data_IF_255254460339
#
_entry.id   IF_255254460339
#
_cell.length_a   1.000
_cell.length_b   1.000
_cell.length_c   1.000
_cell.angle_alpha   90.00
_cell.angle_beta   90.00
_cell.angle_gamma   90.00
#
_symmetry.space_group_name_H-M   'P 1'
#
loop_
_entity.id
_entity.type
_entity.pdbx_description
1 polymer ?
#
# COMPACT_ATOMS: atom_id res chain seq x y z
N UNK A 1 -31.67 -21.45 42.33
CA UNK A 1 -31.67 -20.53 41.69
C UNK A 1 -30.65 -19.54 41.61
N UNK A 2 -30.70 -18.56 43.00
CA UNK A 2 -29.64 -17.34 43.03
C UNK A 2 -28.46 -17.98 43.37
N UNK A 3 -28.04 -19.43 43.55
CA UNK A 3 -26.74 -20.15 43.90
C UNK A 3 -26.43 -19.84 41.97
N UNK A 4 -27.34 -20.58 41.14
CA UNK A 4 -26.94 -20.76 40.01
C UNK A 4 -26.93 -19.06 38.85
N UNK A 5 -27.65 -18.41 39.37
CA UNK A 5 -27.20 -16.94 39.11
C UNK A 5 -26.03 -16.11 39.18
N UNK A 6 -25.51 -16.42 40.40
CA UNK A 6 -24.19 -15.95 40.69
C UNK A 6 -23.33 -16.65 40.27
N UNK A 7 -23.11 -18.18 39.83
CA UNK A 7 -21.88 -18.78 39.36
C UNK A 7 -22.22 -18.30 37.90
N UNK A 8 -23.45 -18.34 36.83
CA UNK A 8 -23.50 -17.73 36.01
C UNK A 8 -22.76 -16.85 35.54
N UNK A 9 -23.10 -15.49 36.76
CA UNK A 9 -22.65 -14.71 36.34
C UNK A 9 -21.21 -14.20 36.84
N UNK A 10 -20.74 -15.09 37.54
CA UNK A 10 -19.15 -14.80 37.97
C UNK A 10 -18.54 -15.52 36.87
N UNK A 11 -19.31 -16.71 36.31
CA UNK A 11 -18.39 -17.35 35.02
C UNK A 11 -18.31 -16.42 33.86
N UNK A 12 -19.40 -15.80 33.14
CA UNK A 12 -19.60 -14.58 32.26
C UNK A 12 -18.82 -13.18 32.63
N UNK A 13 -18.29 -12.95 33.52
CA UNK A 13 -17.29 -11.79 33.87
C UNK A 13 -15.88 -12.17 33.94
N UNK A 14 -15.93 -13.56 34.31
CA UNK A 14 -14.50 -14.22 34.12
C UNK A 14 -14.14 -14.14 32.53
N UNK A 15 -15.27 -14.77 31.64
CA UNK A 15 -14.87 -14.89 30.71
C UNK A 15 -15.02 -13.32 29.60
N UNK A 16 -15.77 -12.37 29.94
CA UNK A 16 -15.43 -11.06 29.17
C UNK A 16 -13.98 -10.32 30.24
N UNK A 17 -14.11 -10.70 31.03
CA UNK A 17 -12.58 -10.12 31.71
C UNK A 17 -11.20 -10.69 31.22
N UNK A 18 -11.41 -12.01 30.74
CA UNK A 18 -10.17 -12.72 30.20
C UNK A 18 -10.37 -12.62 28.89
N UNK A 19 -11.29 -11.88 27.97
CA UNK A 19 -11.16 -11.84 26.66
C UNK A 19 -10.68 -10.41 26.55
N UNK A 20 -10.81 -9.15 27.21
CA UNK A 20 -10.75 -7.94 27.45
C UNK A 20 -9.21 -7.69 27.95
N UNK A 21 -8.68 -8.75 28.69
CA UNK A 21 -7.36 -8.79 28.90
C UNK A 21 -6.26 -9.23 28.38
N UNK A 22 -6.53 -10.24 27.54
CA UNK A 22 -5.64 -10.89 26.32
C UNK A 22 -5.67 -9.52 25.06
N UNK A 23 -7.04 -8.89 24.73
CA UNK A 23 -6.96 -8.13 23.96
C UNK A 23 -6.01 -6.93 24.38
N UNK A 24 -6.10 -6.01 25.57
CA UNK A 24 -5.10 -5.92 25.66
C UNK A 24 -4.04 -5.89 25.97
N UNK A 25 -2.94 -7.45 26.31
CA UNK A 25 -1.87 -7.44 26.29
C UNK A 25 -1.53 -7.56 24.66
N UNK A 26 -2.02 -7.93 23.84
CA UNK A 26 -1.59 -7.77 22.33
C UNK A 26 -2.15 -7.35 21.49
N UNK A 27 -3.12 -5.92 22.06
CA UNK A 27 -3.34 -4.90 21.48
C UNK A 27 -3.68 -5.06 20.07
N UNK A 28 -4.42 -6.03 19.42
CA UNK A 28 -4.51 -6.64 18.03
C UNK A 28 -4.60 -5.49 17.13
N UNK A 29 -5.67 -4.13 17.91
CA UNK A 29 -6.21 -3.36 16.67
C UNK A 29 -5.52 -1.74 16.99
N UNK A 30 -4.20 -2.17 17.94
CA UNK A 30 -3.64 -0.51 17.79
C UNK A 30 -4.73 0.40 18.21
N UNK A 31 -4.84 0.48 19.73
CA UNK A 31 -5.72 1.20 20.43
C UNK A 31 -4.54 1.55 21.76
N UNK A 32 -3.63 0.96 21.48
CA UNK A 32 -2.14 1.15 22.60
C UNK A 32 -1.05 1.64 21.71
N UNK A 33 -0.07 0.81 22.42
CA UNK A 33 1.30 1.01 21.80
C UNK A 33 1.42 -0.35 20.88
N UNK A 34 0.25 -1.33 20.46
CA UNK A 34 0.74 -2.46 20.27
C UNK A 34 0.95 -3.68 20.89
N UNK A 35 1.48 -4.71 20.52
CA UNK A 35 1.73 -6.07 21.20
C UNK A 35 2.89 -5.70 22.37
N UNK A 36 2.07 -6.27 23.56
CA UNK A 36 3.12 -6.38 24.50
C UNK A 36 3.65 -7.53 24.90
N UNK A 37 3.19 -8.66 24.14
CA UNK A 37 4.13 -9.81 24.57
C UNK A 37 5.14 -10.42 23.43
N UNK A 38 4.70 -9.32 22.02
CA UNK A 38 5.70 -9.86 21.17
C UNK A 38 5.96 -8.81 20.72
N UNK A 39 6.42 -8.05 19.75
CA UNK A 39 6.77 -6.74 18.68
C UNK A 39 5.88 -7.15 17.69
N UNK A 40 5.68 -8.16 17.19
CA UNK A 40 4.25 -7.93 16.29
C UNK A 40 2.87 -8.05 16.16
N UNK A 41 2.39 -7.62 15.31
CA UNK A 41 1.25 -7.38 14.93
C UNK A 41 0.95 -7.68 13.80
N UNK A 42 0.11 -8.51 13.06
CA UNK A 42 -0.17 -8.69 11.72
C UNK A 42 -1.02 -7.42 11.30
N UNK A 43 -1.22 -8.02 9.78
CA UNK A 43 -1.62 -6.51 9.24
C UNK A 43 -3.26 -7.12 9.01
N UNK A 44 -4.24 -6.91 9.91
CA UNK A 44 -5.16 -7.46 10.41
C UNK A 44 -6.37 -5.50 10.22
N UNK A 45 -7.07 -5.57 9.43
CA UNK A 45 -8.30 -4.62 9.53
C UNK A 45 -7.24 -3.15 9.43
N UNK A 46 -5.79 -2.73 8.29
CA UNK A 46 -5.46 -1.75 8.40
C UNK A 46 -5.72 -0.45 8.50
N UNK A 47 -7.29 -0.10 7.66
CA UNK A 47 -8.12 0.64 7.67
C UNK A 47 -8.22 1.05 9.84
N UNK A 48 -8.65 0.20 10.45
CA UNK A 48 -9.03 0.37 11.51
C UNK A 48 -7.66 0.86 12.35
N UNK A 49 -6.85 -0.15 12.41
CA UNK A 49 -5.15 -0.44 13.16
C UNK A 49 -4.61 0.69 12.90
N UNK A 50 -4.25 1.39 11.75
CA UNK A 50 -3.67 2.68 11.29
C UNK A 50 -4.55 3.83 11.45
N UNK A 51 -5.59 3.60 11.96
CA UNK A 51 -6.31 5.29 12.06
C UNK A 51 -5.94 5.36 13.92
N UNK A 52 -6.66 3.85 13.78
CA UNK A 52 -6.21 3.89 15.94
C UNK A 52 -4.82 4.31 16.06
N UNK A 53 -3.68 3.47 15.60
CA UNK A 53 -2.29 4.36 15.55
C UNK A 53 -2.67 6.12 15.43
N UNK A 54 -3.23 6.68 14.31
CA UNK A 54 -2.93 8.13 13.84
C UNK A 54 -3.11 8.73 15.36
N UNK A 55 -4.81 8.15 15.75
CA UNK A 55 -5.76 9.04 17.06
C UNK A 55 -4.74 8.92 18.02
N UNK A 56 -3.39 7.90 18.37
CA UNK A 56 -3.06 8.26 19.73
C UNK A 56 -1.95 8.59 19.83
N UNK A 57 -1.02 8.63 18.11
CA UNK A 57 0.03 9.70 18.20
C UNK A 57 -0.11 10.94 17.59
N UNK A 58 -1.19 11.51 16.64
CA UNK A 58 -0.89 12.70 16.32
C UNK A 58 -0.76 13.93 17.42
N UNK A 59 -0.92 13.67 18.42
CA UNK A 59 -0.84 14.76 19.66
C UNK A 59 0.65 15.43 20.10
N UNK A 60 1.63 13.66 19.76
CA UNK A 60 2.88 13.27 20.35
C UNK A 60 3.92 13.47 18.72
N UNK A 61 3.50 13.23 17.78
CA UNK A 61 4.14 13.13 17.02
C UNK A 61 3.62 14.48 15.87
N UNK A 62 4.34 15.33 15.09
CA UNK A 62 4.34 16.32 14.10
C UNK A 62 4.37 15.85 13.20
N UNK A 63 3.34 15.54 12.68
CA UNK A 63 3.33 14.79 10.60
C UNK A 63 3.19 15.86 10.14
N UNK A 64 4.17 16.24 9.19
CA UNK A 64 4.76 17.06 7.87
C UNK A 64 4.34 16.52 7.08
N UNK A 65 4.11 14.96 6.88
CA UNK A 65 4.13 13.96 5.76
C UNK A 65 3.15 12.95 5.89
N UNK A 66 2.52 12.61 4.94
CA UNK A 66 1.15 11.73 4.63
C UNK A 66 1.95 11.01 3.59
N UNK A 67 1.47 9.58 3.55
CA UNK A 67 1.96 8.55 2.26
C UNK A 67 0.43 7.82 2.66
N UNK A 68 0.21 7.54 1.01
CA UNK A 68 -0.81 7.34 0.58
C UNK A 68 -0.55 6.17 -0.19
N UNK A 69 -2.01 4.96 -0.39
CA UNK A 69 -1.39 3.98 -1.48
C UNK A 69 -2.09 2.83 -1.18
N UNK A 70 -2.01 1.73 -2.06
CA UNK A 70 -2.32 0.22 -1.86
C UNK A 70 -0.91 -0.60 -1.04
N UNK A 71 -1.35 -1.82 -0.89
CA UNK A 71 -0.68 -3.41 -0.82
C UNK A 71 0.60 -2.60 -1.02
N UNK A 72 1.11 -2.23 -2.21
CA UNK A 72 2.44 -1.79 -2.62
C UNK A 72 3.44 -1.02 -1.63
N UNK A 73 2.31 0.31 -1.28
CA UNK A 73 3.15 1.48 -0.70
C UNK A 73 3.06 0.63 0.89
N UNK A 74 2.55 -0.54 1.45
CA UNK A 74 2.67 -0.51 2.87
C UNK A 74 4.02 -0.91 3.32
N UNK A 75 4.75 -1.07 2.74
CA UNK A 75 6.32 -1.41 3.18
C UNK A 75 7.06 -0.05 2.91
N UNK A 76 6.44 1.42 2.41
CA UNK A 76 7.56 2.01 2.30
C UNK A 76 7.47 2.76 3.91
N UNK A 77 8.89 2.90 4.61
CA UNK A 77 8.85 3.35 6.04
C UNK A 77 8.90 4.39 5.89
N UNK A 78 7.94 5.18 7.03
CA UNK A 78 8.16 6.41 7.11
C UNK A 78 9.88 7.05 7.84
N UNK A 79 10.49 5.85 8.62
CA UNK A 79 11.88 6.06 8.84
C UNK A 79 12.55 6.42 7.41
N UNK A 80 12.04 6.10 6.03
CA UNK A 80 13.00 6.00 5.10
C UNK A 80 13.31 7.77 4.57
N UNK A 81 12.27 8.51 5.20
CA UNK A 81 12.30 10.11 4.32
C UNK A 81 13.01 10.78 5.84
N UNK A 82 14.39 11.61 5.38
CA UNK A 82 15.04 12.07 6.45
C UNK A 82 14.90 13.32 7.48
N UNK A 83 14.30 13.72 6.45
CA UNK A 83 13.53 15.23 7.08
C UNK A 83 12.50 15.62 7.35
N UNK A 84 11.45 14.63 7.01
CA UNK A 84 10.22 14.57 7.62
C UNK A 84 9.55 13.62 8.26
N UNK A 85 8.37 13.57 8.90
CA UNK A 85 7.36 12.66 9.76
C UNK A 85 6.81 12.66 9.00
N UNK A 86 6.63 10.74 8.18
CA UNK A 86 6.00 10.75 7.53
C UNK A 86 5.24 9.67 8.11
N UNK A 87 3.32 9.80 8.14
CA UNK A 87 2.35 8.98 8.77
C UNK A 87 2.10 8.07 7.05
N UNK A 88 2.36 6.39 7.47
CA UNK A 88 2.15 5.93 6.22
C UNK A 88 0.60 5.31 6.61
N UNK A 89 -0.64 5.76 5.66
CA UNK A 89 -2.11 5.42 5.63
C UNK A 89 -2.01 3.96 4.06
N UNK A 90 -1.37 3.54 3.89
CA UNK A 90 -1.06 2.51 2.64
C UNK A 90 -2.20 1.21 3.43
N UNK A 91 -2.58 0.74 2.65
CA UNK A 91 -3.06 -0.72 3.44
C UNK A 91 -3.91 -1.46 1.74
N UNK A 92 -4.02 -2.83 2.33
CA UNK A 92 -4.72 -3.91 1.55
C UNK A 92 -5.85 -3.19 0.34
N UNK A 93 -5.12 -3.53 -1.01
CA UNK A 93 -6.29 -2.94 -1.97
C UNK A 93 -6.82 -1.91 -1.53
N UNK A 94 -5.95 -0.62 -1.06
CA UNK A 94 -6.70 0.32 -1.45
C UNK A 94 -6.35 0.84 -2.70
N UNK A 95 -7.46 2.31 -3.06
CA UNK A 95 -7.88 3.12 -3.56
C UNK A 95 -8.26 4.73 -3.87
N UNK A 96 -8.09 4.87 -5.15
CA UNK A 96 -8.06 6.45 -4.87
C UNK A 96 -9.40 7.26 -3.80
N UNK A 97 -10.44 6.36 -4.28
CA UNK A 97 -11.56 7.36 -3.66
C UNK A 97 -11.37 6.94 -2.02
N UNK A 98 -10.56 6.09 -1.69
CA UNK A 98 -10.30 5.90 -0.05
C UNK A 98 -8.95 6.93 0.45
N UNK A 99 -8.11 6.91 -0.43
CA UNK A 99 -7.17 7.91 0.03
C UNK A 99 -7.76 9.70 -0.07
N UNK A 100 -8.36 9.89 -0.89
CA UNK A 100 -8.98 11.03 -0.55
C UNK A 100 -9.39 11.27 0.77
N UNK A 101 -10.74 9.85 1.45
CA UNK A 101 -11.23 9.75 2.59
C UNK A 101 -10.55 10.38 3.97
N UNK A 102 -9.25 9.61 3.29
CA UNK A 102 -8.35 9.45 4.22
C UNK A 102 -7.27 10.78 5.15
N UNK A 103 -7.29 11.31 3.63
CA UNK A 103 -6.69 12.30 3.00
C UNK A 103 -7.35 13.70 4.42
N UNK A 104 -8.87 13.49 3.37
CA UNK A 104 -9.84 14.31 4.75
C UNK A 104 -9.88 14.30 5.68
N UNK A 105 -9.74 13.18 6.62
CA UNK A 105 -9.95 12.23 7.89
C UNK A 105 -9.12 13.05 8.92
N UNK A 106 -7.45 13.27 7.89
CA UNK A 106 -6.22 13.79 8.52
C UNK A 106 -6.06 15.06 8.89
N UNK A 107 -7.18 15.85 8.33
CA UNK A 107 -7.57 17.40 7.64
C UNK A 107 -8.35 17.91 8.96
N UNK A 108 -9.55 17.12 8.85
CA UNK A 108 -10.59 17.36 9.78
C UNK A 108 -9.94 16.64 11.54
N UNK A 109 -8.83 16.15 11.17
CA UNK A 109 -8.00 16.09 12.71
C UNK A 109 -7.04 16.85 12.74
N UNK A 110 -7.09 18.27 11.98
CA UNK A 110 -5.92 19.43 12.53
C UNK A 110 -4.50 19.16 12.12
N UNK A 111 -4.40 18.27 11.47
CA UNK A 111 -2.91 17.87 10.15
C UNK A 111 -3.32 18.81 9.13
N UNK A 112 -2.17 18.66 8.77
CA UNK A 112 -1.57 19.72 7.59
C UNK A 112 0.05 19.37 7.42
N UNK A 113 0.11 18.40 6.57
CA UNK A 113 1.10 17.70 5.88
C UNK A 113 1.81 18.79 5.00
N UNK A 114 3.27 19.47 4.77
CA UNK A 114 3.63 19.42 3.78
C UNK A 114 4.08 19.25 2.01
N UNK A 115 3.95 17.79 2.73
CA UNK A 115 4.25 16.66 1.73
C UNK A 115 3.11 15.67 1.63
N UNK A 116 2.78 15.29 0.37
CA UNK A 116 1.76 13.90 0.10
C UNK A 116 2.39 13.38 -0.33
N UNK A 117 2.69 12.39 0.02
CA UNK A 117 3.56 10.75 -1.48
C UNK A 117 1.98 10.19 -1.42
N UNK A 118 1.76 9.90 -2.72
CA UNK A 118 0.87 8.72 -3.23
C UNK A 118 1.28 7.57 -4.26
N UNK A 119 0.98 6.59 -3.84
CA UNK A 119 1.22 5.00 -4.47
C UNK A 119 -0.04 5.07 -6.14
N UNK A 120 0.42 5.39 -7.16
CA UNK A 120 -0.71 5.25 -7.83
C UNK A 120 0.01 3.40 -8.91
N UNK A 121 -1.39 2.69 -8.20
CA UNK A 121 -1.02 1.29 -8.89
C UNK A 121 -2.23 1.56 -10.30
N UNK A 122 -1.68 0.55 -11.08
CA UNK A 122 -2.42 0.11 -12.22
C UNK A 122 -3.51 -0.22 -12.32
N UNK A 123 -4.01 -0.74 -11.05
CA UNK A 123 -5.26 -1.57 -10.62
C UNK A 123 -6.57 -0.23 -10.90
N UNK A 124 -6.17 0.93 -10.10
CA UNK A 124 -7.01 1.86 -10.10
C UNK A 124 -7.80 1.91 -11.47
N UNK A 125 -6.90 1.69 -12.68
CA UNK A 125 -6.97 1.83 -14.14
C UNK A 125 -7.84 1.11 -14.67
N UNK A 126 -7.68 -0.12 -14.60
CA UNK A 126 -8.25 -1.52 -15.27
C UNK A 126 -9.69 -1.66 -14.59
N UNK A 127 -10.72 -2.39 -15.42
CA UNK A 127 -11.93 -2.92 -15.39
C UNK A 127 -12.17 -3.80 -14.46
N UNK A 128 -10.96 -5.15 -14.47
CA UNK A 128 -11.09 -5.76 -13.88
C UNK A 128 -10.90 -5.88 -12.35
N UNK A 129 -10.77 -4.65 -11.91
CA UNK A 129 -10.83 -4.00 -10.60
C UNK A 129 -12.13 -3.55 -10.17
N UNK A 130 -13.23 -4.35 -9.76
CA UNK A 130 -14.59 -4.03 -9.44
C UNK A 130 -14.83 -3.09 -8.66
N UNK A 131 -15.95 -1.86 -8.96
CA UNK A 131 -15.92 -0.92 -8.35
C UNK A 131 -15.94 -0.50 -7.09
N UNK A 132 -15.44 0.09 -6.34
CA UNK A 132 -15.80 0.29 -4.90
C UNK A 132 -16.99 0.86 -4.51
N UNK A 133 -17.66 -0.38 -4.08
CA UNK A 133 -19.56 -0.19 -3.37
C UNK A 133 -19.44 0.21 -1.74
N UNK A 134 -18.33 0.47 -1.49
CA UNK A 134 -18.01 0.80 0.00
C UNK A 134 -18.28 2.18 0.40
N UNK A 135 -18.65 2.14 1.48
CA UNK A 135 -18.86 3.49 2.87
C UNK A 135 -17.52 3.35 3.15
N UNK A 136 -16.76 4.39 2.83
CA UNK A 136 -15.78 4.33 3.74
C UNK A 136 -15.90 5.21 4.73
N UNK A 137 -16.70 4.39 5.85
CA UNK A 137 -17.15 4.86 6.97
C UNK A 137 -15.49 4.14 7.64
N UNK A 138 -14.69 5.37 8.14
CA UNK A 138 -13.57 5.31 9.15
C UNK A 138 -14.43 4.95 11.03
N UNK A 139 -14.43 3.76 10.77
CA UNK A 139 -14.71 3.07 12.07
C UNK A 139 -14.59 3.47 13.58
N UNK A 140 -14.16 4.45 13.99
CA UNK A 140 -13.05 4.37 14.96
C UNK A 140 -14.62 3.88 16.19
N UNK A 141 -14.72 2.64 16.84
CA UNK A 141 -15.41 2.46 17.83
C UNK A 141 -14.73 2.52 19.28
N UNK A 142 -15.27 2.83 20.69
CA UNK A 142 -14.73 3.13 21.70
C UNK A 142 -13.89 1.41 22.19
N UNK A 143 -12.95 1.92 22.66
CA UNK A 143 -12.02 0.85 23.01
C UNK A 143 -12.77 -0.31 23.91
N UNK A 144 -13.50 -0.43 24.49
CA UNK A 144 -14.52 -1.05 25.02
C UNK A 144 -15.24 -1.65 24.35
N UNK A 145 -15.59 -0.98 23.15
CA UNK A 145 -16.81 -1.87 22.67
C UNK A 145 -15.54 -3.10 20.93
N UNK A 146 -14.84 -2.32 21.19
CA UNK A 146 -13.63 -3.02 20.10
C UNK A 146 -12.99 -4.34 21.31
N UNK A 147 -12.52 -4.29 22.29
CA UNK A 147 -11.52 -5.31 23.28
C UNK A 147 -12.46 -6.35 23.79
N UNK A 148 -13.73 -5.98 24.06
CA UNK A 148 -14.74 -7.23 24.41
C UNK A 148 -15.69 -7.58 23.33
N UNK A 149 -15.45 -7.70 22.36
CA UNK A 149 -15.47 -8.13 21.24
C UNK A 149 -14.99 -9.48 20.64
N UNK A 150 -15.31 -10.39 20.17
CA UNK A 150 -15.12 -11.54 19.46
C UNK A 150 -13.73 -11.37 18.93
N UNK A 151 -14.19 -10.79 17.57
CA UNK A 151 -13.00 -10.05 16.62
C UNK A 151 -11.89 -9.95 17.06
N UNK A 152 -11.96 -8.51 17.70
CA UNK A 152 -10.56 -8.66 17.97
C UNK A 152 -9.95 -9.66 19.24
N UNK A 153 -10.79 -10.88 19.89
CA UNK A 153 -10.40 -11.96 20.43
C UNK A 153 -9.50 -12.63 19.63
N UNK A 154 -10.11 -13.24 18.20
CA UNK A 154 -9.86 -13.98 17.22
C UNK A 154 -8.42 -13.46 16.88
N UNK A 155 -8.46 -11.97 16.70
CA UNK A 155 -7.02 -11.60 16.26
C UNK A 155 -6.20 -11.51 16.85
N UNK A 156 -6.31 -11.49 17.82
CA UNK A 156 -5.11 -11.76 19.63
C UNK A 156 -4.66 -13.22 19.68
N UNK A 157 -5.69 -13.57 19.33
CA UNK A 157 -4.79 -15.43 19.12
C UNK A 157 -4.64 -15.46 18.08
N UNK A 158 -4.91 -15.07 16.78
CA UNK A 158 -3.88 -15.24 15.34
C UNK A 158 -2.74 -14.96 15.66
N UNK A 159 -2.56 -13.67 16.33
CA UNK A 159 -0.88 -13.01 16.57
C UNK A 159 -0.21 -13.85 17.31
N UNK A 160 -0.90 -14.61 18.51
CA UNK A 160 -0.07 -15.01 19.88
C UNK A 160 0.21 -16.85 18.80
N UNK A 161 -0.68 -17.24 17.79
CA UNK A 161 -0.33 -18.47 17.05
C UNK A 161 0.62 -18.48 15.72
N UNK A 162 0.76 -16.50 15.49
CA UNK A 162 1.80 -16.50 14.59
C UNK A 162 1.00 -16.79 12.98
N UNK A 163 -0.18 -16.67 12.89
CA UNK A 163 -1.64 -17.26 11.82
C UNK A 163 -1.59 -15.80 10.92
N UNK A 164 -0.16 -15.29 10.17
CA UNK A 164 -0.42 -13.65 9.63
C UNK A 164 -1.12 -14.34 8.76
N UNK A 165 -2.33 -13.19 7.74
CA UNK A 165 -3.19 -13.29 6.79
C UNK A 165 -2.36 -13.13 5.42
N UNK A 166 -1.24 -12.47 5.97
CA UNK A 166 -0.69 -11.32 4.88
C UNK A 166 0.71 -11.78 4.85
N UNK A 167 1.63 -11.75 3.94
CA UNK A 167 2.90 -12.12 3.90
C UNK A 167 3.79 -10.72 4.60
N UNK A 168 3.62 -10.02 5.74
CA UNK A 168 3.87 -8.79 6.77
C UNK A 168 3.01 -8.47 7.88
N UNK A 169 3.83 -7.81 8.48
CA UNK A 169 3.15 -7.07 10.19
C UNK A 169 4.01 -5.74 10.22
N UNK A 170 3.92 -5.54 11.21
CA UNK A 170 3.70 -4.24 11.79
C UNK A 170 4.62 -4.45 13.39
N UNK A 171 5.60 -3.80 13.26
CA UNK A 171 6.79 -3.64 14.32
C UNK A 171 6.02 -2.53 15.38
N UNK A 172 5.98 -2.96 16.95
CA UNK A 172 5.54 -1.97 18.15
C UNK A 172 6.79 -1.16 18.71
N UNK A 173 8.11 -1.56 18.53
CA UNK A 173 9.60 -0.99 18.57
C UNK A 173 9.97 -0.15 17.25
N UNK A 174 9.16 -0.45 16.20
CA UNK A 174 9.88 0.43 14.86
C UNK A 174 8.49 1.26 14.47
N UNK A 175 8.04 1.59 15.65
CA UNK A 175 7.01 3.14 15.24
C UNK A 175 6.27 2.30 14.17
N UNK A 176 5.83 1.74 14.31
CA UNK A 176 4.70 0.61 13.57
C UNK A 176 4.96 0.95 11.80
N UNK A 177 6.44 0.37 12.14
CA UNK A 177 6.32 0.17 10.74
C UNK A 177 6.10 -1.07 10.36
N UNK A 178 6.35 -1.87 8.73
CA UNK A 178 5.41 -2.63 8.71
C UNK A 178 7.06 -3.32 7.79
N UNK A 179 6.94 -4.55 8.04
CA UNK A 179 8.12 -5.56 7.57
C UNK A 179 7.47 -6.96 7.44
N UNK A 180 8.64 -7.76 6.49
CA UNK A 180 8.13 -9.09 6.16
C UNK A 180 8.55 -10.14 6.96
N UNK A 181 7.39 -11.27 6.88
CA UNK A 181 7.49 -12.43 7.56
C UNK A 181 8.57 -13.17 7.03
N UNK A 182 9.36 -13.95 7.83
CA UNK A 182 10.37 -15.15 6.87
C UNK A 182 10.12 -16.12 6.93
N UNK A 183 11.07 -16.66 5.74
CA UNK A 183 10.82 -17.66 5.17
C UNK A 183 9.75 -17.83 4.31
N UNK A 184 9.07 -16.64 2.93
CA UNK A 184 8.34 -16.22 2.29
C UNK A 184 9.07 -17.50 0.69
N UNK A 185 8.31 -17.74 0.33
CA UNK A 185 8.92 -18.64 -0.84
C UNK A 185 9.60 -17.58 -1.93
N UNK A 186 10.27 -18.30 -3.06
CA UNK A 186 11.24 -17.57 -3.48
C UNK A 186 10.06 -17.09 -4.56
N UNK A 187 10.24 -16.12 -5.53
CA UNK A 187 9.53 -15.78 -6.17
C UNK A 187 9.99 -16.06 -7.78
N UNK A 188 9.15 -16.98 -7.97
CA UNK A 188 9.92 -17.41 -9.27
C UNK A 188 8.19 -17.66 -10.77
N UNK A 189 8.47 -16.54 -11.06
CA UNK A 189 7.04 -15.93 -12.09
C UNK A 189 7.01 -17.30 -13.65
N UNK A 190 6.27 -17.08 -13.83
CA UNK A 190 6.03 -17.65 -15.21
C UNK A 190 5.23 -16.65 -16.05
N UNK A 191 5.68 -16.75 -17.36
CA UNK A 191 5.00 -15.89 -18.46
C UNK A 191 4.06 -16.44 -18.90
N UNK A 192 2.61 -15.76 -19.20
CA UNK A 192 1.46 -16.12 -19.18
C UNK A 192 0.64 -15.61 -20.46
N UNK A 193 0.38 -16.45 -21.33
CA UNK A 193 -0.62 -15.94 -22.36
C UNK A 193 -1.92 -15.55 -22.62
N UNK A 194 -2.23 -14.52 -21.63
CA UNK A 194 -3.81 -14.09 -20.81
C UNK A 194 -4.12 -13.46 -22.33
N UNK A 195 -4.88 -14.10 -23.14
CA UNK A 195 -6.07 -13.25 -24.13
C UNK A 195 -6.99 -12.42 -23.62
N UNK A 196 -6.99 -11.45 -22.30
CA UNK A 196 -8.03 -11.03 -21.79
C UNK A 196 -7.81 -9.79 -22.86
N UNK A 197 -8.35 -9.28 -23.09
CA UNK A 197 -8.40 -7.80 -23.54
C UNK A 197 -9.09 -6.87 -22.47
N UNK A 198 -8.34 -5.97 -22.02
CA UNK A 198 -8.67 -5.12 -20.89
C UNK A 198 -9.19 -3.92 -21.33
N UNK A 199 -10.53 -3.08 -21.00
CA UNK A 199 -10.28 -1.67 -21.10
C UNK A 199 -9.88 -1.08 -20.32
N UNK A 200 -10.07 0.27 -20.23
CA UNK A 200 -9.39 1.05 -19.04
C UNK A 200 -10.05 1.92 -18.69
N UNK A 201 -10.24 2.24 -17.35
CA UNK A 201 -10.90 3.17 -16.57
C UNK A 201 -10.15 4.63 -16.76
N UNK A 202 -10.11 5.35 -17.46
CA UNK A 202 -9.59 6.96 -17.49
C UNK A 202 -10.01 7.79 -16.50
N UNK A 203 -11.52 8.01 -16.45
CA UNK A 203 -11.84 8.63 -16.35
C UNK A 203 -11.83 8.81 -14.27
N UNK A 204 -11.16 7.75 -13.45
CA UNK A 204 -10.54 7.89 -12.29
C UNK A 204 -9.08 8.87 -12.45
N UNK A 205 -8.42 9.36 -13.47
CA UNK A 205 -7.42 10.36 -12.98
C UNK A 205 -7.99 11.64 -12.49
N UNK A 206 -9.21 12.00 -12.26
CA UNK A 206 -10.05 12.88 -12.14
C UNK A 206 -9.43 12.84 -10.59
N UNK A 207 -9.83 12.00 -10.23
CA UNK A 207 -9.68 11.78 -8.59
C UNK A 207 -8.62 12.00 -8.10
N UNK A 208 -7.32 12.21 -8.57
CA UNK A 208 -6.11 12.64 -8.13
C UNK A 208 -6.07 14.33 -8.17
N UNK A 209 -6.56 14.91 -8.92
CA UNK A 209 -6.71 16.27 -8.95
C UNK A 209 -8.12 16.96 -7.52
N UNK A 210 -8.59 15.81 -7.08
CA UNK A 210 -9.66 15.93 -6.00
C UNK A 210 -8.42 15.66 -4.71
N UNK A 211 -8.14 15.03 -4.80
CA UNK A 211 -7.08 14.82 -3.27
C UNK A 211 -6.57 15.60 -3.17
N UNK A 212 -5.45 16.37 -4.62
CA UNK A 212 -4.56 17.62 -4.08
C UNK A 212 -5.71 18.75 -3.98
N UNK A 213 -6.63 19.04 -3.86
CA UNK A 213 -7.36 20.01 -3.20
C UNK A 213 -7.80 19.29 -1.61
N UNK A 214 -7.76 18.84 -1.35
CA UNK A 214 -7.10 18.40 0.22
C UNK A 214 -5.80 19.08 0.75
N UNK A 215 -5.77 19.32 0.54
CA UNK A 215 -4.06 19.94 0.73
C UNK A 215 -3.60 20.87 -0.14
N UNK A 216 -4.56 21.48 -0.68
CA UNK A 216 -3.67 22.58 -1.70
C UNK A 216 -2.48 23.82 -1.59
N UNK A 217 -1.85 23.40 -0.04
CA UNK A 217 -0.37 24.06 0.03
C UNK A 217 0.45 23.55 -0.16
N UNK A 218 0.21 21.66 0.36
CA UNK A 218 1.09 20.74 0.22
C UNK A 218 2.32 20.26 -1.14
N UNK A 219 3.48 19.90 -1.03
CA UNK A 219 3.65 19.44 -2.12
C UNK A 219 3.03 18.31 -2.44
N UNK A 220 3.11 17.98 -3.60
CA UNK A 220 2.09 16.52 -3.79
C UNK A 220 3.04 15.54 -4.94
N UNK A 221 3.84 14.44 -4.09
CA UNK A 221 4.60 13.33 -4.96
C UNK A 221 4.20 12.26 -5.19
N UNK A 222 4.08 12.13 -6.31
CA UNK A 222 3.08 10.80 -6.69
C UNK A 222 4.46 9.43 -7.42
N UNK A 223 4.32 8.36 -6.99
CA UNK A 223 4.82 7.58 -7.77
C UNK A 223 3.97 6.26 -8.21
N UNK A 224 4.61 5.52 -8.97
CA UNK A 224 4.03 4.09 -9.77
C UNK A 224 4.82 3.37 -8.95
N UNK A 225 4.44 2.35 -7.73
CA UNK A 225 5.47 1.38 -7.13
C UNK A 225 5.89 0.59 -8.08
N UNK A 226 7.37 -0.04 -7.61
CA UNK A 226 7.62 -1.26 -8.56
C UNK A 226 7.22 -2.51 -8.38
N UNK A 227 6.58 -2.38 -10.15
CA UNK A 227 6.42 -3.89 -10.37
C UNK A 227 7.19 -5.09 -11.16
N UNK A 228 7.51 -6.49 -10.96
CA UNK A 228 8.65 -6.97 -11.89
C UNK A 228 8.32 -6.54 -13.07
N UNK A 229 8.90 -6.86 -14.16
CA UNK A 229 9.22 -7.20 -15.45
C UNK A 229 8.23 -7.87 -16.24
N UNK A 230 7.95 -9.31 -15.43
CA UNK A 230 7.18 -10.61 -15.62
C UNK A 230 5.40 -10.02 -14.68
N UNK A 231 5.53 -9.17 -14.09
CA UNK A 231 4.10 -8.58 -13.44
C UNK A 231 3.71 -7.91 -14.51
N UNK A 232 4.55 -6.81 -14.66
CA UNK A 232 4.53 -5.85 -16.08
C UNK A 232 3.81 -6.20 -17.38
N UNK A 233 4.52 -7.29 -18.15
CA UNK A 233 4.20 -7.79 -19.09
C UNK A 233 3.22 -8.52 -18.96
N UNK A 234 2.75 -9.43 -18.27
CA UNK A 234 1.67 -10.55 -18.14
C UNK A 234 0.70 -9.50 -17.77
N UNK A 235 0.53 -8.72 -16.99
CA UNK A 235 -0.59 -7.48 -16.48
C UNK A 235 -1.01 -6.85 -17.08
N UNK A 236 -0.23 -5.90 -17.92
CA UNK A 236 -0.13 -4.41 -18.16
C UNK A 236 0.10 -4.63 -20.52
N UNK A 237 1.24 -5.29 -20.39
CA UNK A 237 1.56 -5.17 -21.66
C UNK A 237 1.03 -6.77 -22.91
N UNK A 238 1.06 -8.29 -22.55
CA UNK A 238 0.02 -8.64 -23.29
C UNK A 238 -1.19 -8.78 -23.12
N UNK A 239 -2.20 -8.50 -22.03
CA UNK A 239 -3.15 -8.14 -22.29
C UNK A 239 -3.99 -6.91 -23.36
N UNK A 240 -2.66 -6.13 -23.56
CA UNK A 240 -3.04 -4.88 -24.88
C UNK A 240 -3.38 -3.69 -24.21
N UNK A 241 -2.93 -3.38 -22.92
CA UNK A 241 -3.86 -1.97 -22.02
C UNK A 241 -2.39 -0.69 -22.19
N UNK A 242 -1.15 -1.42 -22.45
CA UNK A 242 -0.41 -0.99 -22.00
C UNK A 242 -0.70 0.82 -22.52
N UNK A 243 -0.83 1.44 -23.43
CA UNK A 243 -1.19 2.23 -24.11
C UNK A 243 -2.08 3.53 -23.25
N UNK A 244 -2.93 3.00 -22.86
CA UNK A 244 -3.88 3.23 -22.19
C UNK A 244 -3.65 3.66 -20.38
N UNK A 245 -2.87 2.61 -20.00
CA UNK A 245 -2.02 2.51 -19.06
C UNK A 245 -1.04 3.43 -18.67
N UNK A 246 0.02 3.95 -20.03
CA UNK A 246 0.89 4.99 -19.94
C UNK A 246 0.36 6.73 -19.99
N UNK A 247 -0.82 6.03 -20.64
CA UNK A 247 -1.64 7.68 -21.19
C UNK A 247 -1.90 8.06 -19.82
N UNK A 248 -2.99 7.11 -19.34
CA UNK A 248 -3.58 7.55 -17.66
C UNK A 248 -2.75 8.24 -16.46
N UNK A 249 -1.13 7.47 -16.57
CA UNK A 249 -0.27 7.41 -15.70
C UNK A 249 0.07 8.84 -16.16
N UNK A 250 0.85 9.19 -17.25
CA UNK A 250 0.81 10.74 -17.57
C UNK A 250 0.01 11.70 -17.52
N UNK A 251 -1.49 11.28 -17.27
CA UNK A 251 -2.53 12.76 -16.90
C UNK A 251 -2.56 12.64 -15.73
N UNK A 252 -2.32 11.57 -14.76
CA UNK A 252 -2.15 11.68 -13.47
C UNK A 252 -1.22 12.80 -12.96
N UNK A 253 -0.04 12.57 -13.28
CA UNK A 253 1.33 13.31 -13.10
C UNK A 253 1.28 14.70 -13.22
N UNK A 254 0.08 14.70 -14.34
CA UNK A 254 -0.17 16.72 -14.09
C UNK A 254 -0.58 17.03 -13.03
N UNK A 255 -1.35 16.54 -11.90
CA UNK A 255 -1.69 16.51 -11.08
C UNK A 255 -0.75 16.70 -9.71
N UNK A 256 0.37 16.55 -9.73
CA UNK A 256 1.71 16.78 -8.81
C UNK A 256 2.48 17.45 -9.07
N UNK A 257 3.20 17.55 -8.10
CA UNK A 257 4.70 18.72 -8.18
C UNK A 257 5.75 17.70 -8.85
N UNK A 258 5.87 16.41 -8.42
CA UNK A 258 6.74 15.41 -8.53
C UNK A 258 6.45 14.34 -9.28
N UNK A 259 6.60 13.22 -10.05
CA UNK A 259 6.32 11.92 -10.38
C UNK A 259 7.19 11.04 -10.88
N UNK A 260 7.19 9.81 -10.27
CA UNK A 260 8.28 8.83 -10.96
C UNK A 260 7.51 7.41 -10.65
N UNK A 261 7.52 6.97 -12.18
CA UNK A 261 7.12 5.34 -12.31
C UNK A 261 8.75 4.25 -11.81
N UNK A 262 8.21 3.27 -10.96
CA UNK A 262 9.21 2.62 -10.89
C UNK A 262 9.29 1.26 -11.22
N UNK A 263 7.65 0.90 -12.13
CA UNK A 263 7.38 -0.29 -12.36
C UNK A 263 8.08 -0.92 -14.00
N UNK A 264 8.68 0.52 -14.44
CA UNK A 264 9.80 0.41 -15.82
C UNK A 264 10.58 -1.29 -15.37
N UNK A 265 10.80 -1.92 -16.39
CA UNK A 265 11.71 -2.82 -16.47
C UNK A 265 13.33 -2.42 -16.22
N UNK A 266 14.07 -2.76 -15.19
CA UNK A 266 15.38 -2.30 -14.79
C UNK A 266 16.01 -3.41 -14.05
N UNK A 267 17.25 -3.35 -13.77
CA UNK A 267 18.12 -4.20 -13.37
C UNK A 267 17.75 -4.12 -11.43
N UNK A 268 16.88 -3.53 -10.48
CA UNK A 268 15.74 -3.41 -9.63
C UNK A 268 14.39 -4.22 -9.89
N UNK A 269 13.80 -3.72 -11.09
CA UNK A 269 12.50 -4.96 -11.28
C UNK A 269 12.59 -6.01 -11.87
N UNK A 270 13.90 -6.93 -12.31
CA UNK A 270 13.98 -7.83 -13.22
C UNK A 270 14.73 -8.73 -12.37
N UNK A 271 14.64 -8.42 -11.09
CA UNK A 271 15.37 -9.07 -9.86
C UNK A 271 14.35 -9.62 -9.23
N UNK A 272 14.19 -11.47 -9.35
CA UNK A 272 13.00 -11.65 -8.34
C UNK A 272 13.54 -11.82 -7.20
N UNK A 273 14.81 -11.42 -6.34
CA UNK A 273 15.20 -11.79 -4.95
C UNK A 273 14.29 -10.09 -4.41
N UNK A 274 14.53 -9.40 -4.86
CA UNK A 274 13.74 -7.68 -4.57
C UNK A 274 12.24 -7.86 -3.99
N UNK A 275 11.57 -8.72 -4.21
CA UNK A 275 10.04 -9.08 -4.35
C UNK A 275 9.72 -10.20 -4.04
N UNK A 276 8.95 -10.70 -3.44
CA UNK A 276 8.23 -12.06 -3.08
C UNK A 276 7.08 -12.46 -3.59
N UNK A 277 6.94 -11.66 -4.32
CA UNK A 277 5.49 -11.97 -5.44
C UNK A 277 5.17 -11.24 -6.68
N UNK A 278 6.41 -10.27 -6.90
CA UNK A 278 6.28 -9.67 -8.07
C UNK A 278 5.76 -8.38 -7.97
N UNK A 279 5.36 -7.84 -7.12
CA UNK A 279 3.76 -7.30 -6.55
C UNK A 279 4.45 -5.95 -5.29
N UNK A 280 4.75 -6.88 -4.58
CA UNK A 280 5.64 -6.20 -3.27
C UNK A 280 6.98 -6.13 -3.44
N UNK A 281 7.54 -5.27 -3.37
CA UNK A 281 9.00 -5.20 -3.06
C UNK A 281 9.20 -5.03 -1.75
N UNK A 282 10.78 -5.41 -1.32
CA UNK A 282 11.30 -5.32 0.31
C UNK A 282 11.12 -4.17 0.00
N UNK A 283 11.39 -3.53 1.81
CA UNK A 283 11.33 -2.86 2.09
C UNK A 283 13.32 -1.89 1.68
N UNK A 284 13.97 -2.71 1.87
CA UNK A 284 15.37 -2.25 1.30
C UNK A 284 15.30 -1.30 -0.25
N UNK A 285 14.64 -2.23 -1.07
CA UNK A 285 13.95 -1.30 -2.78
C UNK A 285 13.31 -0.25 -2.39
N UNK A 286 12.26 0.02 -1.27
CA UNK A 286 11.24 1.38 -0.69
C UNK A 286 12.31 2.19 -0.28
N UNK A 287 13.63 1.89 0.10
CA UNK A 287 14.77 2.74 0.73
C UNK A 287 15.41 3.34 -0.13
N UNK A 288 15.52 2.98 -1.19
CA UNK A 288 16.06 3.47 -2.63
C UNK A 288 14.85 4.41 -3.00
N UNK A 289 13.48 4.15 -3.25
CA UNK A 289 11.93 4.91 -3.98
C UNK A 289 12.19 5.66 -3.01
N UNK A 290 12.25 6.05 -1.97
CA UNK A 290 11.89 6.89 -0.89
C UNK A 290 13.06 8.30 -1.13
N UNK A 291 14.30 7.70 -1.25
CA UNK A 291 15.82 8.48 -1.15
C UNK A 291 15.14 9.50 -3.27
N UNK A 292 15.16 8.60 -4.05
CA UNK A 292 14.70 8.96 -5.17
C UNK A 292 13.28 10.34 -5.66
N UNK A 293 12.64 9.86 -4.48
CA UNK A 293 11.83 10.78 -4.53
C UNK A 293 11.55 12.17 -3.21
N UNK A 294 13.01 12.20 -2.42
CA UNK A 294 13.58 13.34 -1.91
C UNK A 294 14.79 13.95 -2.65
N UNK A 295 15.36 13.68 -3.24
CA UNK A 295 16.52 14.33 -3.87
C UNK A 295 16.93 14.26 -5.27
N UNK A 296 15.88 13.33 -6.50
CA UNK A 296 16.04 12.98 -7.67
C UNK A 296 16.97 12.36 -7.87
N UNK A 297 17.25 11.27 -8.81
CA UNK A 297 18.16 10.53 -9.20
C UNK A 297 18.20 9.96 -10.65
N UNK A 298 19.54 9.45 -10.82
CA UNK A 298 19.58 9.25 -12.08
C UNK A 298 19.56 7.86 -12.88
N UNK A 299 18.85 6.95 -11.87
CA UNK A 299 19.32 5.33 -12.98
C UNK A 299 18.40 4.53 -12.15
N UNK A 300 17.61 4.89 -11.17
CA UNK A 300 15.72 4.10 -11.37
C UNK A 300 14.80 4.76 -10.96
N UNK A 301 13.99 4.37 -11.31
CA UNK A 301 12.62 5.48 -11.90
C UNK A 301 12.37 6.33 -12.96
N UNK A 302 11.47 6.88 -13.57
CA UNK A 302 10.95 7.61 -14.94
C UNK A 302 10.26 8.54 -14.43
N UNK A 303 11.18 9.78 -14.81
CA UNK A 303 10.52 11.06 -14.15
C UNK A 303 9.08 11.00 -15.12
N UNK A 304 8.11 10.86 -14.95
CA UNK A 304 6.76 11.27 -15.59
C UNK A 304 6.44 12.49 -15.87
N UNK A 305 6.78 13.38 -14.90
CA UNK A 305 6.35 14.98 -14.47
C UNK A 305 7.03 15.61 -15.60
N UNK A 306 8.18 15.63 -15.69
CA UNK A 306 9.06 15.94 -16.68
C UNK A 306 9.31 15.51 -18.41
N UNK A 307 8.42 14.67 -18.43
CA UNK A 307 8.40 14.16 -19.79
C UNK A 307 7.41 14.22 -20.62
N UNK A 308 7.79 14.06 -21.94
CA UNK A 308 7.35 14.13 -22.76
C UNK A 308 6.26 12.39 -23.14
N UNK A 309 4.99 12.42 -23.54
CA UNK A 309 4.27 10.84 -23.13
C UNK A 309 4.80 9.75 -24.20
N UNK A 310 5.79 10.64 -25.41
CA UNK A 310 6.06 10.01 -26.28
C UNK A 310 7.30 9.32 -26.02
N UNK A 311 7.84 9.75 -25.24
CA UNK A 311 9.59 9.24 -24.79
C UNK A 311 9.23 8.49 -23.21
N UNK A 312 8.15 8.56 -22.40
CA UNK A 312 7.76 7.63 -21.62
C UNK A 312 7.37 6.19 -22.41
N UNK A 313 6.34 6.03 -22.99
CA UNK A 313 6.24 5.23 -23.87
C UNK A 313 7.04 4.62 -24.88
N UNK A 314 8.27 4.86 -25.21
CA UNK A 314 9.38 4.58 -25.90
C UNK A 314 10.46 4.02 -24.56
N UNK A 315 10.07 4.70 -23.63
CA UNK A 315 11.33 4.01 -22.64
C UNK A 315 10.35 2.78 -21.92
N UNK A 316 9.35 2.82 -21.85
CA UNK A 316 8.33 1.49 -21.34
C UNK A 316 8.76 0.47 -22.55
N UNK A 317 8.25 0.50 -23.42
CA UNK A 317 8.96 -0.45 -24.53
C UNK A 317 9.43 -1.04 -24.83
N UNK A 318 11.07 -0.14 -24.64
CA UNK A 318 12.38 -0.48 -24.72
C UNK A 318 12.45 -1.74 -23.90
N UNK A 319 12.47 -1.29 -22.46
CA UNK A 319 12.47 -2.23 -21.59
C UNK A 319 11.89 -3.16 -21.45
N UNK A 320 11.03 -3.60 -21.92
CA UNK A 320 9.68 -4.59 -21.84
C UNK A 320 10.77 -5.35 -22.84
N UNK A 321 11.00 -4.95 -24.14
CA UNK A 321 11.52 -5.89 -25.33
C UNK A 321 12.73 -6.04 -24.94
N UNK A 322 13.24 -5.56 -24.11
CA UNK A 322 15.31 -5.62 -23.87
C UNK A 322 14.62 -6.67 -22.59
N UNK A 323 14.09 -7.18 -21.60
CA UNK A 323 13.69 -7.53 -20.65
C UNK A 323 12.90 -9.07 -21.67
N UNK A 324 12.09 -9.15 -22.06
CA UNK A 324 11.66 -10.34 -22.96
C UNK A 324 12.54 -10.82 -24.03
N UNK A 325 13.72 -10.61 -24.51
CA UNK A 325 15.03 -10.83 -25.26
C UNK A 325 15.84 -11.49 -23.98
N UNK A 326 16.24 -10.55 -23.34
CA UNK A 326 17.17 -11.56 -22.20
C UNK A 326 16.30 -12.67 -21.89
N UNK A 327 14.92 -12.87 -21.56
CA UNK A 327 14.67 -14.06 -20.75
C UNK A 327 13.75 -15.17 -21.90
N UNK A 328 14.35 -15.08 -23.08
CA UNK A 328 13.98 -15.50 -24.19
C UNK A 328 12.61 -15.89 -24.32
N UNK A 329 12.36 -14.89 -24.38
CA UNK A 329 10.95 -14.29 -24.28
C UNK A 329 10.14 -14.11 -25.71
N UNK A 330 10.91 -13.90 -26.63
CA UNK A 330 10.64 -13.20 -27.95
C UNK A 330 9.53 -13.12 -28.86
N UNK A 331 8.46 -14.49 -28.21
CA UNK A 331 7.32 -14.73 -28.64
C UNK A 331 6.25 -14.04 -28.23
N UNK A 332 6.07 -12.87 -26.68
CA UNK A 332 5.66 -12.43 -26.17
C UNK A 332 5.67 -11.04 -26.87
N UNK A 333 6.58 -10.72 -27.45
CA UNK A 333 6.41 -9.17 -28.32
C UNK A 333 5.73 -9.31 -29.35
N UNK A 334 4.39 -7.96 -29.14
CA UNK A 334 3.84 -7.55 -29.79
C UNK A 334 3.91 -7.60 -31.16
N UNK A 335 2.94 -8.06 -32.48
CA UNK A 335 3.26 -7.35 -33.80
C UNK A 335 4.06 -6.01 -33.96
N UNK A 336 3.40 -5.16 -33.13
CA UNK A 336 3.39 -3.78 -32.78
C UNK A 336 5.02 -2.95 -32.78
N UNK A 337 5.45 -3.51 -32.71
CA UNK A 337 7.26 -3.16 -33.03
C UNK A 337 7.73 -3.83 -34.89
N UNK A 338 6.80 -3.71 -35.57
CA UNK A 338 7.25 -3.77 -37.07
C UNK A 338 7.30 -2.91 -37.32
N UNK A 339 6.24 -1.61 -37.18
CA UNK A 339 5.62 -0.26 -38.21
C UNK A 339 6.80 0.74 -38.09
#
# INVERSE_FOLDING_TARGET
MQLYLKIYLGLSISVISFVGFLNWLVDPLWYGSGNRLSSRNFAFDERVTKTNHFLQTKRKVDYDCLILGSSTATLLRSSSFEQQTCFNYAFSAGRIEEFIDYASYVKESDIEPSTVYVGVDPGNFSFLVTEFEGTTHIENRPIYQAYLSWDAFVLSLRTLFQESPYPRYYDSRQNFEADIIENLPEYNPEFTNTELTQGCKAEKVMLYDELQQVFPDATFVGFVPPYSGCVVTNRIYTPGWLDCYLESIHEVADNFDIFYDFSIPSDTTTRTDNTYDGVHYYPQVYETVADIMQHEAEDFGFDVKNSQLADYQSAYRNAIAEFLEQKGQDEHLASDFEE
#
